data_IF_749449554094
#
_entry.id   IF_749449554094
#
_cell.length_a   1.000
_cell.length_b   1.000
_cell.length_c   1.000
_cell.angle_alpha   90.00
_cell.angle_beta   90.00
_cell.angle_gamma   90.00
#
_symmetry.space_group_name_H-M   'P 1'
#
loop_
_entity.id
_entity.type
_entity.pdbx_description
1 polymer ?
#
# COMPACT_ATOMS: atom_id res chain seq x y z
N UNK A 1 75.54 10.09 -1.21
CA UNK A 1 74.04 10.64 -0.86
C UNK A 1 72.98 9.99 -1.74
N UNK A 2 72.55 8.87 -1.73
CA UNK A 2 71.67 8.16 -3.03
C UNK A 2 70.08 9.02 -2.16
N UNK A 3 69.48 9.41 -3.13
CA UNK A 3 68.04 9.64 -3.85
C UNK A 3 67.13 9.45 -2.80
N UNK A 4 66.80 10.66 -1.74
CA UNK A 4 65.81 10.78 -1.18
C UNK A 4 64.60 11.52 -2.12
N UNK A 5 64.96 12.03 -2.98
CA UNK A 5 63.97 12.41 -4.43
C UNK A 5 63.33 11.65 -5.23
N UNK A 6 64.35 10.37 -4.97
CA UNK A 6 63.44 9.56 -5.81
C UNK A 6 62.29 8.83 -4.95
N UNK A 7 61.97 8.55 -3.52
CA UNK A 7 61.09 7.77 -2.94
C UNK A 7 59.97 8.84 -2.45
N UNK A 8 60.41 9.89 -2.33
CA UNK A 8 59.46 11.29 -2.47
C UNK A 8 58.59 11.07 -3.81
N UNK A 9 59.69 11.38 -4.33
CA UNK A 9 58.54 11.29 -6.08
C UNK A 9 57.84 10.15 -6.34
N UNK A 10 58.59 9.06 -5.50
CA UNK A 10 57.71 7.54 -6.20
C UNK A 10 56.21 7.90 -5.33
N UNK A 11 55.93 8.00 -4.13
CA UNK A 11 54.80 8.24 -3.09
C UNK A 11 54.08 9.42 -3.80
N UNK A 12 54.73 10.67 -4.05
CA UNK A 12 53.65 11.52 -4.63
C UNK A 12 53.06 11.04 -5.89
N UNK A 13 53.57 10.50 -6.79
CA UNK A 13 52.73 9.68 -7.38
C UNK A 13 51.23 8.59 -7.64
N UNK A 14 51.96 7.66 -6.53
CA UNK A 14 51.25 7.15 -6.09
C UNK A 14 50.19 7.97 -5.66
N UNK A 15 50.19 8.68 -4.41
CA UNK A 15 49.21 9.78 -4.33
C UNK A 15 48.44 10.43 -5.00
N UNK A 16 48.97 10.82 -5.90
CA UNK A 16 48.44 11.06 -7.29
C UNK A 16 47.00 10.28 -8.11
N UNK A 17 47.79 9.38 -8.05
CA UNK A 17 46.64 7.88 -9.16
C UNK A 17 46.04 7.42 -8.46
N UNK A 18 45.70 7.46 -6.85
CA UNK A 18 45.24 7.35 -5.73
C UNK A 18 43.54 8.05 -5.78
N UNK A 19 44.81 9.46 -6.00
CA UNK A 19 43.39 10.60 -5.83
C UNK A 19 42.42 10.92 -6.99
N UNK A 20 42.95 10.50 -8.29
CA UNK A 20 42.04 10.37 -9.24
C UNK A 20 41.28 9.27 -9.46
N UNK A 21 41.75 7.94 -8.80
CA UNK A 21 40.69 6.84 -9.08
C UNK A 21 39.44 7.12 -7.81
N UNK A 22 39.95 7.96 -6.79
CA UNK A 22 38.76 8.44 -5.35
C UNK A 22 37.81 9.66 -6.24
N UNK A 23 38.42 10.72 -7.32
CA UNK A 23 37.45 11.40 -7.87
C UNK A 23 36.74 10.64 -8.37
N UNK A 24 36.81 9.58 -9.50
CA UNK A 24 36.19 9.20 -10.55
C UNK A 24 35.37 8.03 -9.60
N UNK A 25 35.58 8.29 -8.59
CA UNK A 25 34.27 6.96 -8.56
C UNK A 25 33.33 8.36 -7.32
N UNK A 26 33.68 9.30 -6.72
CA UNK A 26 32.63 10.46 -6.26
C UNK A 26 32.10 10.75 -7.69
N UNK A 27 32.49 10.80 -8.58
CA UNK A 27 31.75 11.44 -10.00
C UNK A 27 30.56 10.34 -10.06
N UNK A 28 30.79 9.13 -9.59
CA UNK A 28 30.06 7.58 -10.35
C UNK A 28 29.04 7.92 -8.69
N UNK A 29 29.25 8.08 -8.00
CA UNK A 29 28.09 7.97 -7.07
C UNK A 29 27.15 8.65 -7.15
N UNK A 30 26.64 9.89 -7.08
CA UNK A 30 25.47 10.71 -7.27
C UNK A 30 24.42 10.60 -8.41
N UNK A 31 25.31 10.08 -9.02
CA UNK A 31 24.62 9.38 -10.73
C UNK A 31 23.60 8.08 -9.86
N UNK A 32 24.60 7.15 -9.52
CA UNK A 32 23.87 5.89 -8.73
C UNK A 32 22.56 6.13 -8.16
N UNK A 33 22.98 6.75 -7.05
CA UNK A 33 22.39 7.15 -5.65
C UNK A 33 20.80 7.57 -6.35
N UNK A 34 21.25 8.63 -7.66
CA UNK A 34 20.13 9.58 -7.81
C UNK A 34 19.29 7.99 -9.34
N UNK A 35 19.79 7.39 -9.34
CA UNK A 35 18.94 5.95 -10.27
C UNK A 35 18.37 5.19 -9.49
N UNK A 36 18.83 5.53 -8.17
CA UNK A 36 18.55 4.18 -7.29
C UNK A 36 17.19 4.54 -6.44
N UNK A 37 17.15 5.97 -6.04
CA UNK A 37 16.06 6.79 -5.13
C UNK A 37 14.83 7.02 -6.49
N UNK A 38 15.06 7.44 -7.62
CA UNK A 38 13.96 7.17 -8.59
C UNK A 38 13.50 5.76 -9.00
N UNK A 39 14.10 4.79 -8.81
CA UNK A 39 13.25 3.34 -9.11
C UNK A 39 13.05 2.84 -7.77
N UNK A 40 13.40 3.27 -6.72
CA UNK A 40 12.77 2.87 -5.35
C UNK A 40 11.27 3.92 -5.18
N UNK A 41 11.26 5.16 -5.54
CA UNK A 41 10.08 5.94 -6.06
C UNK A 41 9.06 5.22 -7.09
N UNK A 42 9.41 4.76 -7.95
CA UNK A 42 8.84 4.42 -8.84
C UNK A 42 7.71 2.55 -8.21
N UNK A 43 9.28 2.20 -7.83
CA UNK A 43 8.54 0.73 -7.35
C UNK A 43 7.42 1.16 -6.24
N UNK A 44 7.66 2.44 -4.77
CA UNK A 44 6.33 2.29 -4.25
C UNK A 44 5.28 2.56 -4.62
N UNK A 45 5.30 3.48 -5.83
CA UNK A 45 3.91 4.17 -6.57
C UNK A 45 3.28 2.80 -7.39
N UNK A 46 4.19 1.56 -7.90
CA UNK A 46 3.23 0.66 -8.35
C UNK A 46 2.71 -0.29 -7.27
N UNK A 47 4.12 -0.54 -5.88
CA UNK A 47 3.06 -1.15 -4.76
C UNK A 47 1.59 -0.54 -3.88
N UNK A 48 1.78 0.96 -4.24
CA UNK A 48 0.58 1.64 -3.68
C UNK A 48 -0.83 1.06 -4.83
N UNK A 49 -0.27 1.28 -6.48
CA UNK A 49 -1.85 0.68 -7.09
C UNK A 49 -1.96 -0.57 -7.01
N UNK A 50 -0.94 -1.98 -6.80
CA UNK A 50 -1.32 -2.92 -6.81
C UNK A 50 -1.86 -2.90 -5.12
N UNK A 51 -2.06 -2.88 -4.04
CA UNK A 51 -3.12 -2.65 -2.88
C UNK A 51 -3.84 -1.70 -3.54
N UNK A 52 -4.23 -0.94 -3.95
CA UNK A 52 -5.65 -0.67 -4.53
C UNK A 52 -6.13 -1.41 -5.63
N UNK A 53 -5.69 -2.14 -6.73
CA UNK A 53 -6.48 -3.17 -7.34
C UNK A 53 -6.74 -4.37 -6.45
N UNK A 54 -5.69 -4.89 -5.73
CA UNK A 54 -6.14 -5.95 -4.88
C UNK A 54 -7.09 -5.76 -4.14
N UNK A 55 -7.54 -4.11 -3.88
CA UNK A 55 -8.81 -3.85 -2.68
C UNK A 55 -9.88 -3.61 -3.61
N UNK A 56 -9.85 -3.34 -4.75
CA UNK A 56 -10.85 -3.47 -6.08
C UNK A 56 -11.40 -4.86 -6.23
N UNK A 57 -10.43 -5.94 -5.77
CA UNK A 57 -10.88 -7.06 -6.21
C UNK A 57 -11.36 -7.74 -4.70
N UNK A 58 -11.31 -7.22 -3.56
CA UNK A 58 -11.89 -7.84 -3.00
C UNK A 58 -12.80 -8.72 -2.93
N UNK A 59 -13.66 -9.85 -2.79
CA UNK A 59 -14.95 -10.42 -2.22
C UNK A 59 -15.99 -9.06 -2.10
N UNK A 60 -15.92 -9.06 -0.89
CA UNK A 60 -16.70 -7.56 -0.51
C UNK A 60 -17.03 -6.57 -1.49
N UNK A 61 -16.28 -6.49 -2.16
CA UNK A 61 -16.98 -5.21 -3.29
C UNK A 61 -17.40 -6.10 -4.25
N UNK A 62 -17.05 -7.20 -5.05
CA UNK A 62 -17.52 -8.11 -5.87
C UNK A 62 -19.08 -8.76 -5.61
N UNK A 63 -19.39 -9.06 -4.04
CA UNK A 63 -20.50 -9.88 -3.83
C UNK A 63 -22.06 -9.00 -4.80
N UNK A 64 -22.56 -9.57 -5.48
CA UNK A 64 -23.49 -9.14 -5.80
C UNK A 64 -24.58 -8.46 -4.84
N UNK A 65 -25.80 -7.29 -5.26
CA UNK A 65 -26.31 -7.08 -4.49
C UNK A 65 -27.44 -8.25 -3.93
N UNK A 66 -28.17 -8.93 -4.59
CA UNK A 66 -28.95 -10.22 -4.09
C UNK A 66 -28.28 -11.13 -3.22
N UNK A 67 -26.99 -11.85 -3.22
CA UNK A 67 -26.34 -12.12 -2.83
C UNK A 67 -26.23 -11.61 -0.83
N UNK A 68 -25.63 -10.01 -1.12
CA UNK A 68 -25.73 -9.69 0.23
C UNK A 68 -26.97 -9.22 0.72
N UNK A 69 -28.39 -9.37 -0.35
CA UNK A 69 -29.29 -9.19 0.48
C UNK A 69 -30.01 -10.60 1.28
N UNK A 70 -29.35 -11.68 0.26
CA UNK A 70 -30.07 -13.11 0.83
C UNK A 70 -28.88 -12.85 1.86
N UNK A 71 -27.83 -12.89 2.31
CA UNK A 71 -27.00 -12.93 3.87
C UNK A 71 -27.55 -12.63 5.10
N UNK A 72 -28.16 -11.10 4.59
CA UNK A 72 -28.55 -10.01 5.44
C UNK A 72 -29.88 -10.37 6.65
N UNK A 73 -30.69 -11.16 5.36
CA UNK A 73 -32.12 -12.10 5.32
C UNK A 73 -31.63 -13.03 7.22
N UNK A 74 -30.48 -13.71 6.72
CA UNK A 74 -30.49 -14.63 7.85
C UNK A 74 -29.57 -14.00 8.92
N UNK A 75 -29.01 -12.88 8.80
CA UNK A 75 -28.53 -12.51 10.04
C UNK A 75 -29.45 -11.47 10.79
N UNK A 76 -30.47 -10.71 10.16
CA UNK A 76 -31.60 -10.19 10.89
C UNK A 76 -32.63 -11.14 10.90
N UNK A 77 -33.04 -12.46 10.55
CA UNK A 77 -33.77 -13.78 11.18
C UNK A 77 -33.12 -14.17 12.12
N UNK A 78 -31.48 -14.63 12.43
CA UNK A 78 -31.39 -15.12 13.80
C UNK A 78 -31.16 -14.11 14.92
N UNK A 79 -31.52 -13.30 15.00
CA UNK A 79 -31.38 -12.10 15.93
C UNK A 79 -32.77 -11.34 15.93
N UNK A 80 -33.84 -11.47 15.74
CA UNK A 80 -35.31 -11.44 15.96
C UNK A 80 -35.62 -11.58 17.42
N UNK A 81 -34.84 -12.40 17.53
CA UNK A 81 -35.92 -12.90 19.44
C UNK A 81 -35.16 -11.65 20.15
N UNK A 82 -34.26 -10.92 20.07
CA UNK A 82 -33.35 -9.79 21.21
C UNK A 82 -33.90 -8.82 20.97
N UNK A 83 -34.32 -8.15 19.81
CA UNK A 83 -34.72 -6.58 19.61
C UNK A 83 -36.64 -6.45 19.46
N UNK A 84 -36.58 -6.19 20.55
CA UNK A 84 -38.00 -5.31 20.94
C UNK A 84 -37.85 -3.77 20.73
N UNK A 85 -36.54 -3.23 20.19
CA UNK A 85 -35.92 -1.85 20.75
C UNK A 85 -35.27 -1.72 19.20
N UNK A 86 -36.17 -0.79 18.17
CA UNK A 86 -35.87 0.45 17.13
C UNK A 86 -34.36 0.93 17.84
N UNK A 87 -33.15 0.17 17.01
CA UNK A 87 -31.61 0.58 17.58
C UNK A 87 -30.83 0.84 16.60
N UNK A 88 -30.43 1.84 16.49
CA UNK A 88 -29.02 2.39 14.98
C UNK A 88 -28.17 0.62 14.79
N UNK A 89 -27.42 0.30 16.37
CA UNK A 89 -26.81 -0.87 16.67
C UNK A 89 -27.67 -1.80 15.93
N UNK A 90 -28.73 -2.52 15.87
CA UNK A 90 -29.43 -3.77 15.48
C UNK A 90 -30.05 -3.83 14.09
N UNK A 91 -29.63 -5.28 13.45
CA UNK A 91 -30.23 -5.38 12.41
C UNK A 91 -31.66 -5.26 12.23
N UNK A 92 -31.98 -4.85 10.98
CA UNK A 92 -31.29 -3.97 9.66
C UNK A 92 -30.36 -2.67 9.86
N UNK A 93 -30.58 -1.96 10.44
CA UNK A 93 -30.51 -0.93 10.76
C UNK A 93 -28.68 -0.39 10.62
N UNK A 94 -28.04 -1.76 11.72
CA UNK A 94 -26.20 -1.48 11.32
C UNK A 94 -25.78 -1.45 10.40
N UNK A 95 -26.52 -2.71 9.48
CA UNK A 95 -26.33 -3.23 7.71
C UNK A 95 -26.00 -1.91 6.76
N UNK A 96 -26.96 -1.07 7.30
CA UNK A 96 -26.77 0.75 6.45
C UNK A 96 -25.98 1.51 6.76
N UNK A 97 -25.27 1.09 7.55
CA UNK A 97 -23.94 1.82 8.96
C UNK A 97 -23.23 1.27 8.48
N UNK A 98 -22.50 0.15 7.57
CA UNK A 98 -21.52 -0.07 6.80
C UNK A 98 -20.42 0.70 6.07
N UNK A 99 -21.43 0.45 4.81
CA UNK A 99 -20.86 1.05 3.27
C UNK A 99 -22.24 1.46 2.78
N UNK A 100 -21.71 2.56 1.57
CA UNK A 100 -22.39 2.77 0.54
C UNK A 100 -23.47 1.74 -0.28
N UNK A 101 -22.63 0.93 -0.30
CA UNK A 101 -23.34 -0.22 -1.18
C UNK A 101 -24.25 -1.28 -0.61
N UNK A 102 -23.41 -1.42 0.72
CA UNK A 102 -24.59 -2.34 1.93
C UNK A 102 -25.84 -1.60 1.97
N UNK A 103 -25.75 -0.39 2.56
CA UNK A 103 -27.06 0.46 2.78
C UNK A 103 -27.83 0.34 1.29
N UNK A 104 -27.23 0.40 0.16
CA UNK A 104 -28.09 0.27 -1.24
C UNK A 104 -29.11 -0.87 -0.81
N UNK A 105 -27.63 -2.08 -0.89
CA UNK A 105 -28.58 -3.50 -0.69
C UNK A 105 -29.43 -3.59 0.17
N UNK A 106 -29.59 -2.75 1.60
CA UNK A 106 -30.26 -3.05 2.26
C UNK A 106 -31.66 -2.61 2.13
N UNK A 107 -31.65 -0.79 1.72
CA UNK A 107 -32.65 -0.14 1.70
C UNK A 107 -33.29 -0.80 0.45
N UNK A 108 -32.67 -2.02 -1.16
CA UNK A 108 -33.37 -2.30 -2.10
C UNK A 108 -33.79 -3.80 -1.52
N UNK A 109 -34.21 -3.91 -0.23
CA UNK A 109 -34.62 -5.42 0.22
C UNK A 109 -35.51 -5.02 1.57
N UNK A 110 -36.75 -4.73 0.34
CA UNK A 110 -38.21 -4.80 1.41
C UNK A 110 -38.27 -5.71 2.46
N UNK A 111 -37.70 -6.92 2.31
CA UNK A 111 -38.02 -7.94 3.87
C UNK A 111 -37.04 -7.76 4.75
N UNK A 112 -36.18 -6.89 4.47
CA UNK A 112 -35.15 -7.16 6.15
C UNK A 112 -35.52 -6.25 6.64
N UNK A 113 -37.29 -5.35 6.36
CA UNK A 113 -37.62 -4.72 7.17
C UNK A 113 -39.14 -4.63 7.43
N UNK A 114 -39.84 -5.34 6.84
CA UNK A 114 -40.91 -6.21 7.91
C UNK A 114 -40.26 -6.92 9.12
#
# INVERSE_FOLDING_TARGET
>A
YPDESSETAEIISAIREESTAVTELDKQMPETVVRLVSLATQKRAREQHLVLLRASLSPVRQVPAEILAYVFRYCVHENMHVYCVVSPRNAPMVLTHVRARWRVAALATPRLWE
#
